data_IF_028596392526
#
_entry.id   IF_028596392526
#
_cell.length_a   1.000
_cell.length_b   1.000
_cell.length_c   1.000
_cell.angle_alpha   90.00
_cell.angle_beta   90.00
_cell.angle_gamma   90.00
#
_symmetry.space_group_name_H-M   'P 1'
#
loop_
_entity.id
_entity.type
_entity.pdbx_description
1 polymer ?
#
# COMPACT_ATOMS: atom_id res chain seq x y z
N UNK A 1 20.58 13.92 30.76
CA UNK A 1 19.64 14.82 30.58
C UNK A 1 19.44 14.30 28.99
N UNK A 2 18.42 13.83 29.52
CA UNK A 2 17.59 13.16 28.38
C UNK A 2 16.72 14.42 27.50
N UNK A 3 16.75 14.88 26.32
CA UNK A 3 16.46 15.95 25.78
C UNK A 3 14.74 15.34 25.13
N UNK A 4 13.79 16.03 25.90
CA UNK A 4 12.26 15.62 25.61
C UNK A 4 12.37 15.63 23.99
N UNK A 5 12.36 14.83 22.91
CA UNK A 5 11.81 14.52 21.82
C UNK A 5 10.32 15.33 21.58
N UNK A 6 10.22 16.19 21.37
CA UNK A 6 8.76 16.76 20.96
C UNK A 6 8.15 16.28 19.80
N UNK A 7 6.98 15.68 19.97
CA UNK A 7 5.83 15.10 18.88
C UNK A 7 5.03 15.85 18.71
N UNK A 8 4.95 16.56 17.74
CA UNK A 8 3.58 17.29 17.15
C UNK A 8 2.46 16.59 16.15
N UNK A 9 1.38 16.74 16.54
CA UNK A 9 0.30 16.46 16.04
C UNK A 9 0.03 16.52 14.26
N UNK A 10 0.29 15.31 13.65
CA UNK A 10 0.33 15.34 12.42
C UNK A 10 -1.13 15.63 11.81
N UNK A 11 -1.75 16.38 11.05
CA UNK A 11 -2.78 16.51 10.56
C UNK A 11 -2.87 15.50 9.26
N UNK A 12 -4.65 15.37 9.72
CA UNK A 12 -4.81 13.90 8.76
C UNK A 12 -5.91 15.01 7.54
N UNK A 13 -5.28 15.58 6.53
CA UNK A 13 -5.72 15.86 5.51
C UNK A 13 -6.90 15.15 4.68
N UNK A 14 -7.65 15.96 4.10
CA UNK A 14 -8.73 14.95 3.28
C UNK A 14 -7.99 14.66 2.09
N UNK A 15 -7.47 13.38 2.25
CA UNK A 15 -6.86 12.85 0.96
C UNK A 15 -8.30 12.89 -0.47
N UNK A 16 -7.49 13.44 -1.60
CA UNK A 16 -8.54 13.64 -2.91
C UNK A 16 -9.28 12.38 -3.20
N UNK A 17 -9.52 11.56 -2.36
CA UNK A 17 -10.71 10.46 -2.08
C UNK A 17 -11.60 10.73 -1.49
N UNK A 18 -12.79 10.77 -1.98
CA UNK A 18 -13.53 11.64 -0.93
C UNK A 18 -14.94 10.18 -0.22
N UNK A 19 -14.07 8.73 -0.85
CA UNK A 19 -14.39 7.57 0.09
C UNK A 19 -13.41 8.09 1.50
N UNK A 20 -14.01 7.36 2.85
CA UNK A 20 -13.66 7.44 3.95
C UNK A 20 -12.37 5.91 3.88
N UNK A 21 -11.26 6.74 4.80
CA UNK A 21 -10.37 6.03 4.64
C UNK A 21 -10.35 4.84 6.17
N UNK A 22 -9.69 3.73 6.00
CA UNK A 22 -9.40 2.84 7.35
C UNK A 22 -7.65 2.75 7.19
N UNK A 23 -7.25 2.32 8.46
CA UNK A 23 -6.17 1.86 8.28
C UNK A 23 -6.21 0.73 8.92
N UNK A 24 -5.25 -0.21 8.39
CA UNK A 24 -5.39 -1.50 8.70
C UNK A 24 -4.12 -1.81 9.54
N UNK A 25 -4.87 -2.79 10.16
CA UNK A 25 -3.32 -3.80 10.86
C UNK A 25 -3.88 -5.04 10.87
N UNK A 26 -2.07 -6.06 10.76
CA UNK A 26 -3.07 -7.50 10.44
C UNK A 26 -1.71 -8.52 11.78
N UNK A 27 -2.01 -9.61 12.26
CA UNK A 27 -1.14 -10.08 12.94
C UNK A 27 -1.21 -11.54 12.12
N UNK A 28 0.18 -12.06 11.72
CA UNK A 28 0.02 -13.17 10.54
C UNK A 28 0.43 -14.59 11.26
N UNK A 29 0.15 -14.60 12.57
CA UNK A 29 0.69 -15.35 13.50
C UNK A 29 0.38 -15.74 14.34
N UNK A 30 -0.78 -16.42 15.37
CA UNK A 30 -1.17 -16.67 16.91
C UNK A 30 0.36 -16.17 17.49
N UNK A 31 -0.43 -15.29 18.32
CA UNK A 31 0.85 -14.72 19.35
C UNK A 31 2.10 -13.58 18.76
N UNK A 32 1.67 -13.62 17.55
CA UNK A 32 2.34 -12.37 16.98
C UNK A 32 1.67 -11.07 17.40
N UNK A 33 2.28 -9.72 17.24
CA UNK A 33 1.83 -8.16 17.72
C UNK A 33 1.32 -8.34 16.18
N UNK A 34 0.03 -7.41 16.65
CA UNK A 34 -0.54 -6.52 15.72
C UNK A 34 0.40 -5.15 14.57
N UNK A 35 0.84 -5.55 13.42
CA UNK A 35 1.48 -4.68 12.41
C UNK A 35 0.49 -3.95 11.69
N UNK A 36 0.65 -2.04 11.53
CA UNK A 36 -0.21 -1.65 11.01
C UNK A 36 0.39 -2.13 9.33
N UNK A 37 -0.34 -2.20 8.50
CA UNK A 37 -0.05 -2.64 6.81
C UNK A 37 -0.40 -1.51 5.74
N UNK A 38 -0.98 -0.42 6.42
CA UNK A 38 -1.31 0.60 5.37
C UNK A 38 -2.75 0.91 5.47
N UNK A 39 -3.37 1.37 4.57
CA UNK A 39 -4.88 1.98 4.42
C UNK A 39 -5.80 1.79 3.34
N UNK A 40 -6.79 1.43 3.55
CA UNK A 40 -7.79 1.37 2.27
C UNK A 40 -8.70 2.29 2.20
N UNK A 41 -9.42 2.77 0.95
CA UNK A 41 -10.67 3.44 1.05
C UNK A 41 -11.84 2.53 1.26
N UNK A 42 -13.18 2.58 1.93
CA UNK A 42 -14.29 1.99 2.04
C UNK A 42 -15.48 2.97 2.75
N UNK A 43 -16.87 2.47 1.79
CA UNK A 43 -17.78 3.09 2.54
C UNK A 43 -17.96 2.62 3.91
N UNK A 44 -17.61 1.55 4.16
CA UNK A 44 -18.32 0.62 5.43
C UNK A 44 -17.09 0.45 6.32
N UNK A 45 -17.01 -0.12 7.36
CA UNK A 45 -16.24 -1.16 7.92
C UNK A 45 -16.22 -2.90 7.33
N UNK A 46 -17.50 -3.49 7.24
CA UNK A 46 -17.48 -4.30 6.21
C UNK A 46 -16.27 -4.60 4.94
N UNK A 47 -16.79 -3.24 4.39
CA UNK A 47 -16.16 -2.93 3.16
C UNK A 47 -14.63 -2.89 3.06
N UNK A 48 -14.14 -2.35 4.33
CA UNK A 48 -13.26 -2.18 4.23
C UNK A 48 -12.45 -3.50 4.77
N UNK A 49 -12.72 -4.00 5.63
CA UNK A 49 -12.45 -5.60 6.10
C UNK A 49 -12.35 -6.45 4.67
N UNK A 50 -13.17 -6.31 3.75
CA UNK A 50 -13.34 -7.18 2.69
C UNK A 50 -12.62 -6.71 1.83
N UNK A 51 -12.06 -5.92 1.79
CA UNK A 51 -10.99 -4.43 0.61
C UNK A 51 -9.58 -5.29 1.60
N UNK A 52 -9.12 -5.08 2.98
CA UNK A 52 -8.14 -5.34 3.63
C UNK A 52 -8.06 -6.93 3.84
N UNK A 53 -8.59 -7.81 3.62
CA UNK A 53 -8.34 -9.31 3.73
C UNK A 53 -8.21 -10.02 2.43
N UNK A 54 -8.78 -9.13 0.65
CA UNK A 54 -7.80 -9.41 0.07
C UNK A 54 -6.77 -8.90 -0.46
N UNK A 55 -6.28 -7.44 0.03
CA UNK A 55 -5.14 -7.20 -0.13
C UNK A 55 -3.99 -8.01 0.89
N UNK A 56 -4.30 -7.62 1.89
CA UNK A 56 -3.17 -7.89 3.42
C UNK A 56 -3.11 -9.15 3.90
N UNK A 57 -4.56 -9.73 3.83
CA UNK A 57 -5.13 -10.57 4.39
C UNK A 57 -5.14 -12.79 4.58
N UNK A 58 -3.94 -12.48 3.30
CA UNK A 58 -4.40 -13.82 2.70
C UNK A 58 -3.42 -14.87 3.70
N UNK A 59 -2.98 -14.75 4.34
CA UNK A 59 -2.77 -15.53 5.70
C UNK A 59 -2.37 -14.66 7.15
N UNK A 60 -3.48 -14.17 7.15
CA UNK A 60 -3.52 -13.28 8.33
C UNK A 60 -4.78 -14.00 9.25
N UNK A 61 -3.58 -14.01 10.36
CA UNK A 61 -5.01 -14.74 11.76
C UNK A 61 -5.55 -13.67 12.06
N UNK A 62 -5.23 -12.39 11.64
CA UNK A 62 -6.60 -11.27 12.58
C UNK A 62 -5.95 -10.25 11.29
N UNK A 63 -7.62 -9.64 11.02
CA UNK A 63 -7.20 -7.99 10.01
C UNK A 63 -8.06 -7.12 11.39
N UNK A 64 -7.54 -5.92 11.54
CA UNK A 64 -7.97 -4.97 12.26
C UNK A 64 -8.56 -3.88 11.12
N UNK A 65 -9.43 -3.12 11.11
CA UNK A 65 -9.66 -1.80 10.18
C UNK A 65 -9.90 -0.60 11.96
N UNK A 66 -9.92 0.50 11.31
CA UNK A 66 -10.00 1.50 12.24
C UNK A 66 -10.13 2.46 11.18
N UNK A 67 -11.58 3.59 11.13
CA UNK A 67 -11.54 4.77 10.71
C UNK A 67 -10.07 5.64 10.88
N UNK A 68 -9.77 5.92 9.76
CA UNK A 68 -8.41 6.89 9.92
C UNK A 68 -8.73 8.39 10.83
N UNK A 69 -9.75 8.61 10.76
CA UNK A 69 -10.32 9.99 11.44
C UNK A 69 -10.58 9.68 12.66
N UNK A 70 -10.32 8.53 13.51
CA UNK A 70 -10.47 8.04 14.91
C UNK A 70 -8.73 7.82 15.79
N UNK A 71 -7.90 8.31 14.79
CA UNK A 71 -6.59 7.96 14.69
C UNK A 71 -5.74 9.30 14.67
N UNK A 72 -5.26 9.35 16.00
CA UNK A 72 -4.32 10.21 16.61
C UNK A 72 -2.98 10.04 16.12
N UNK A 73 -2.70 11.14 15.14
CA UNK A 73 -1.20 10.86 14.89
C UNK A 73 -0.20 12.18 14.91
N UNK A 74 1.16 11.93 15.94
CA UNK A 74 1.69 12.64 16.54
C UNK A 74 3.55 11.67 15.88
N UNK A 75 3.92 13.01 15.58
CA UNK A 75 5.59 12.68 15.17
C UNK A 75 6.88 13.64 15.43
N UNK A 76 8.01 13.35 15.63
CA UNK A 76 8.51 14.13 16.16
C UNK A 76 9.63 15.13 14.56
N UNK A 77 9.03 14.48 13.31
CA UNK A 77 9.37 15.27 12.19
C UNK A 77 7.59 15.95 11.69
N UNK A 78 7.74 17.23 11.52
CA UNK A 78 6.22 17.76 10.79
C UNK A 78 6.19 17.30 9.70
N UNK A 79 4.79 17.03 8.94
CA UNK A 79 4.70 16.78 7.38
C UNK A 79 5.55 17.52 6.85
N UNK A 80 5.14 18.92 6.54
CA UNK A 80 6.00 20.08 5.85
C UNK A 80 7.35 19.90 5.78
N UNK A 81 7.99 19.30 7.08
CA UNK A 81 9.60 18.83 6.50
C UNK A 81 9.91 17.97 5.59
N UNK A 82 9.32 16.91 6.23
CA UNK A 82 9.19 15.47 4.88
C UNK A 82 8.60 16.22 3.77
N UNK A 83 7.73 17.34 3.22
CA UNK A 83 7.20 17.76 1.96
C UNK A 83 8.62 18.10 1.28
N UNK A 84 9.38 19.16 1.97
CA UNK A 84 10.56 20.16 1.61
C UNK A 84 11.44 19.34 1.37
N UNK A 85 11.82 18.14 1.55
CA UNK A 85 13.11 17.06 1.04
C UNK A 85 12.27 16.47 0.03
N UNK A 86 11.37 16.05 -0.08
CA UNK A 86 10.66 15.53 -1.63
C UNK A 86 10.78 16.69 -2.83
N UNK A 87 11.18 17.93 -2.65
CA UNK A 87 10.82 18.82 -4.05
C UNK A 87 12.14 19.17 -4.05
N UNK A 88 13.26 19.03 -3.34
CA UNK A 88 14.65 19.11 -3.69
C UNK A 88 15.75 18.16 -4.15
N UNK A 89 14.88 17.25 -4.79
CA UNK A 89 15.41 16.16 -6.06
C UNK A 89 15.53 16.15 -7.44
N UNK A 90 14.58 17.43 -7.71
CA UNK A 90 14.07 16.97 -8.68
C UNK A 90 14.82 18.47 -10.01
N UNK A 91 15.91 19.17 -9.87
CA UNK A 91 17.10 19.77 -10.17
C UNK A 91 18.09 19.32 -10.17
N UNK A 92 18.63 17.85 -10.82
CA UNK A 92 19.35 17.62 -11.53
C UNK A 92 18.92 16.78 -12.90
N UNK A 93 19.62 17.45 -14.14
CA UNK A 93 20.18 16.60 -14.90
C UNK A 93 18.83 16.17 -16.47
N UNK A 94 18.03 17.28 -16.79
CA UNK A 94 17.68 17.28 -18.19
C UNK A 94 18.97 17.46 -19.02
N UNK A 95 19.55 16.32 -19.90
CA UNK A 95 20.25 16.22 -21.33
C UNK A 95 19.96 14.79 -21.69
N UNK A 96 18.91 15.34 -23.31
CA UNK A 96 19.37 14.43 -24.08
C UNK A 96 19.63 12.91 -24.18
N UNK A 97 18.70 12.12 -25.11
CA UNK A 97 18.77 11.41 -26.41
C UNK A 97 17.42 10.66 -26.41
N UNK A 98 16.47 11.59 -27.48
CA UNK A 98 15.43 10.09 -27.74
C UNK A 98 16.56 9.43 -28.79
N UNK A 99 16.54 8.17 -28.35
CA UNK A 99 16.71 7.01 -28.86
C UNK A 99 15.89 5.79 -29.70
N UNK A 100 15.84 6.16 -31.37
CA UNK A 100 14.83 5.35 -31.58
C UNK A 100 15.43 3.74 -31.89
N UNK A 101 14.84 2.69 -31.76
CA UNK A 101 15.12 1.35 -31.54
C UNK A 101 14.30 0.49 -31.23
N UNK A 102 13.90 -0.42 -31.98
CA UNK A 102 12.60 -1.36 -31.99
C UNK A 102 13.22 -2.53 -31.88
N UNK A 103 12.92 -3.16 -31.05
CA UNK A 103 12.79 -4.70 -30.68
C UNK A 103 11.74 -5.13 -30.02
N UNK A 104 10.59 -5.58 -31.02
CA UNK A 104 9.16 -6.44 -30.62
C UNK A 104 9.70 -7.90 -30.51
N UNK A 105 9.85 -7.86 -28.73
CA UNK A 105 10.56 -9.27 -28.57
C UNK A 105 9.10 -10.70 -29.32
N UNK A 106 9.85 -11.73 -29.65
CA UNK A 106 8.48 -12.10 -30.39
C UNK A 106 7.82 -13.00 -28.61
N UNK A 107 6.48 -13.31 -28.57
CA UNK A 107 6.24 -13.54 -27.78
C UNK A 107 5.88 -15.18 -28.30
N UNK A 108 6.82 -16.06 -27.55
CA UNK A 108 5.96 -17.63 -27.99
C UNK A 108 5.32 -17.86 -27.06
N UNK A 109 4.07 -18.22 -27.50
CA UNK A 109 3.16 -18.62 -26.65
C UNK A 109 3.68 -20.40 -27.03
N UNK A 110 3.96 -21.20 -25.97
CA UNK A 110 3.62 -22.63 -25.72
C UNK A 110 2.48 -22.69 -24.96
N UNK A 111 1.63 -23.43 -26.52
CA UNK A 111 0.29 -23.68 -26.24
C UNK A 111 0.71 -25.08 -25.98
N UNK A 112 0.40 -24.78 -24.66
CA UNK A 112 -0.35 -26.63 -23.94
C UNK A 112 -1.02 -27.49 -24.45
N UNK A 113 -1.36 -27.82 -25.69
CA UNK A 113 -2.34 -29.05 -25.90
C UNK A 113 -2.34 -29.94 -25.36
N UNK A 114 -3.24 -29.96 -24.00
CA UNK A 114 -3.49 -31.03 -23.28
C UNK A 114 -4.64 -31.98 -23.84
N UNK A 115 -4.33 -32.68 -24.79
CA UNK A 115 -5.52 -33.76 -25.47
C UNK A 115 -6.36 -34.54 -24.33
N UNK A 116 -7.36 -34.80 -23.65
CA UNK A 116 -7.87 -35.89 -23.07
C UNK A 116 -8.19 -37.32 -23.68
N UNK A 117 -7.42 -37.53 -23.28
CA UNK A 117 -7.90 -39.10 -24.24
C UNK A 117 -9.04 -40.06 -23.34
N UNK A 118 -10.30 -39.85 -23.96
CA UNK A 118 -11.42 -40.98 -22.88
C UNK A 118 -11.09 -42.21 -23.92
N UNK A 119 -11.13 -43.26 -22.64
CA UNK A 119 -10.98 -44.46 -23.13
C UNK A 119 -12.65 -45.33 -22.59
N UNK A 120 -12.99 -45.68 -23.57
CA UNK A 120 -14.50 -46.33 -23.54
C UNK A 120 -14.43 -47.88 -22.69
N UNK A 121 -14.97 -48.02 -21.89
CA UNK A 121 -15.07 -49.55 -21.02
C UNK A 121 -16.40 -50.14 -21.74
#
# INVERSE_FOLDING_TARGET
MVEKEQRSRVESDERGNPTRQWEVFVRQEEGSPMRHVGSVAAASGPEAHEHASRLFGWYAVDVWCCPADAVERYSSRGLAADAADRDGDRDADGADAIGDGEEAEPRVYEETEGTPQVSDS
#
